data_IF_247462614821
#
_entry.id   IF_247462614821
#
_cell.length_a   1.000
_cell.length_b   1.000
_cell.length_c   1.000
_cell.angle_alpha   90.00
_cell.angle_beta   90.00
_cell.angle_gamma   90.00
#
_symmetry.space_group_name_H-M   'P 1'
#
loop_
_entity.id
_entity.type
_entity.pdbx_description
1 polymer ?
#
# COMPACT_ATOMS: atom_id res chain seq x y z
N UNK A 1 38.03 -30.69 -11.01
CA UNK A 1 38.31 -30.05 -9.71
C UNK A 1 38.54 -28.56 -9.41
N UNK A 2 38.23 -28.52 -8.45
CA UNK A 2 38.32 -27.26 -7.84
C UNK A 2 40.19 -26.63 -7.80
N UNK A 3 40.11 -25.23 -8.02
CA UNK A 3 41.12 -24.45 -7.89
C UNK A 3 41.68 -23.78 -6.82
N UNK A 4 42.67 -23.56 -6.26
CA UNK A 4 43.61 -22.67 -5.46
C UNK A 4 42.80 -21.00 -5.88
N UNK A 5 42.09 -20.39 -5.12
CA UNK A 5 41.14 -19.30 -5.31
C UNK A 5 39.55 -19.64 -5.39
N UNK A 6 39.47 -20.51 -6.00
CA UNK A 6 37.75 -20.97 -6.43
C UNK A 6 37.23 -20.55 -4.90
N UNK A 7 36.30 -19.46 -4.86
CA UNK A 7 35.26 -19.58 -3.95
C UNK A 7 33.68 -20.52 -3.81
N UNK A 8 33.86 -21.08 -2.70
CA UNK A 8 32.81 -22.14 -2.40
C UNK A 8 31.46 -21.78 -1.78
N UNK A 9 30.79 -21.56 -1.94
CA UNK A 9 28.89 -21.51 -0.93
C UNK A 9 28.66 -22.55 -0.16
N UNK A 10 29.16 -21.99 0.83
CA UNK A 10 29.06 -23.58 2.17
C UNK A 10 27.68 -23.23 2.68
N UNK A 11 27.00 -22.01 2.36
CA UNK A 11 25.30 -21.94 3.36
C UNK A 11 24.54 -21.20 2.21
N UNK A 12 23.45 -21.30 2.09
CA UNK A 12 22.62 -20.87 1.17
C UNK A 12 22.59 -21.27 -0.31
N UNK A 13 22.71 -22.33 -0.85
CA UNK A 13 23.34 -23.11 -1.57
C UNK A 13 21.64 -22.64 -2.82
N UNK A 14 20.78 -23.08 -2.14
CA UNK A 14 19.06 -22.80 -2.80
C UNK A 14 19.51 -21.29 -3.39
N UNK A 15 19.12 -20.22 -2.59
CA UNK A 15 19.08 -19.22 -2.47
C UNK A 15 19.99 -18.88 -3.81
N UNK A 16 20.95 -19.09 -3.87
CA UNK A 16 22.10 -19.05 -5.34
C UNK A 16 21.93 -19.43 -6.25
N UNK A 17 21.43 -20.32 -5.91
CA UNK A 17 20.86 -21.62 -7.75
C UNK A 17 19.50 -20.90 -8.10
N UNK A 18 18.89 -20.23 -7.45
CA UNK A 18 17.48 -19.59 -7.71
C UNK A 18 17.66 -18.56 -8.35
N UNK A 19 18.80 -17.74 -7.92
CA UNK A 19 19.12 -16.44 -8.52
C UNK A 19 19.56 -16.68 -9.84
N UNK A 20 20.87 -17.67 -9.79
CA UNK A 20 21.23 -17.80 -11.08
C UNK A 20 20.56 -18.58 -12.09
N UNK A 21 19.27 -19.19 -11.95
CA UNK A 21 18.09 -19.57 -12.66
C UNK A 21 17.39 -18.65 -13.29
N UNK A 22 17.01 -17.60 -12.63
CA UNK A 22 16.54 -16.19 -12.74
C UNK A 22 17.37 -15.85 -14.12
N UNK A 23 18.55 -15.72 -13.34
CA UNK A 23 19.26 -14.90 -14.49
C UNK A 23 20.12 -15.45 -15.69
N UNK A 24 19.38 -16.62 -16.08
CA UNK A 24 19.70 -17.68 -16.82
C UNK A 24 21.43 -17.96 -17.14
N UNK A 25 21.89 -18.04 -16.01
CA UNK A 25 23.04 -18.34 -15.65
C UNK A 25 23.02 -20.05 -15.64
N UNK A 26 24.46 -20.77 -15.60
CA UNK A 26 24.26 -22.24 -15.11
C UNK A 26 24.16 -22.73 -13.86
N UNK A 27 23.17 -23.50 -13.55
CA UNK A 27 22.98 -24.08 -12.15
C UNK A 27 23.00 -25.44 -12.02
N UNK A 28 22.84 -25.56 -10.79
CA UNK A 28 22.45 -27.34 -10.47
C UNK A 28 21.15 -27.70 -11.59
N UNK A 29 20.25 -27.52 -11.76
CA UNK A 29 18.71 -27.65 -12.36
C UNK A 29 19.23 -27.00 -13.85
N UNK A 30 19.92 -26.17 -14.42
CA UNK A 30 20.18 -25.90 -15.70
C UNK A 30 21.46 -25.90 -15.88
N UNK A 31 22.43 -27.18 -16.12
CA UNK A 31 23.28 -27.27 -15.98
C UNK A 31 24.21 -26.68 -17.56
N UNK A 32 23.01 -26.60 -18.76
CA UNK A 32 23.78 -25.77 -19.79
C UNK A 32 23.50 -24.25 -20.19
N UNK A 33 22.87 -23.03 -19.03
CA UNK A 33 22.53 -22.30 -18.57
C UNK A 33 21.17 -21.43 -20.31
N UNK A 34 20.80 -20.10 -19.74
CA UNK A 34 20.05 -19.53 -20.97
C UNK A 34 18.97 -19.59 -19.54
N UNK A 35 17.55 -19.27 -20.33
CA UNK A 35 16.17 -19.02 -19.89
C UNK A 35 15.26 -20.14 -19.42
N UNK A 36 15.17 -20.31 -18.33
CA UNK A 36 14.32 -21.78 -18.32
C UNK A 36 13.19 -21.43 -18.77
N UNK A 37 12.48 -21.57 -19.80
CA UNK A 37 10.88 -21.43 -20.27
C UNK A 37 9.88 -22.79 -19.18
N UNK A 38 9.78 -21.68 -18.04
CA UNK A 38 8.57 -22.25 -17.45
C UNK A 38 7.30 -21.92 -18.59
N UNK A 39 6.70 -23.25 -18.86
CA UNK A 39 5.74 -23.59 -19.68
C UNK A 39 4.43 -23.10 -19.47
N UNK A 40 4.95 -21.52 -19.43
CA UNK A 40 3.50 -20.62 -19.09
C UNK A 40 3.39 -19.35 -19.96
N UNK A 41 4.21 -19.51 -21.31
CA UNK A 41 4.71 -18.39 -22.03
C UNK A 41 3.87 -18.81 -22.78
N UNK A 42 2.77 -19.62 -23.30
CA UNK A 42 1.90 -19.86 -24.21
C UNK A 42 0.22 -19.30 -24.59
N UNK A 43 0.28 -18.48 -23.42
CA UNK A 43 -0.98 -17.58 -23.01
C UNK A 43 -0.75 -16.23 -24.26
N UNK A 44 -0.49 -16.24 -25.16
CA UNK A 44 -1.02 -15.01 -26.28
C UNK A 44 -2.02 -14.68 -26.40
N UNK A 45 -3.46 -14.27 -25.43
CA UNK A 45 -4.18 -13.50 -26.23
C UNK A 45 -5.33 -13.78 -24.89
N UNK A 46 -4.52 -13.30 -23.47
CA UNK A 46 -5.53 -12.48 -22.54
C UNK A 46 -5.18 -11.55 -21.69
N UNK A 47 -4.89 -10.39 -22.20
CA UNK A 47 -4.92 -9.14 -20.82
C UNK A 47 -5.24 -9.52 -19.92
N UNK A 48 -4.44 -9.78 -19.11
CA UNK A 48 -4.64 -9.97 -17.41
C UNK A 48 -4.23 -8.03 -17.41
N UNK A 49 -5.23 -7.30 -17.31
CA UNK A 49 -5.10 -6.33 -16.55
C UNK A 49 -4.81 -6.70 -15.20
N UNK A 50 -3.73 -6.86 -14.91
CA UNK A 50 -3.20 -6.69 -13.36
C UNK A 50 -2.15 -5.56 -13.52
N UNK A 51 -3.34 -4.73 -13.34
CA UNK A 51 -2.46 -3.34 -12.28
C UNK A 51 -2.08 -3.47 -10.77
N UNK A 52 -1.00 -4.53 -10.73
CA UNK A 52 -0.07 -4.53 -9.94
C UNK A 52 0.49 -3.13 -9.57
N UNK A 53 -0.71 -2.19 -8.83
CA UNK A 53 -0.42 -0.71 -8.29
C UNK A 53 1.29 -0.80 -7.68
N UNK A 54 2.41 -0.53 -8.38
CA UNK A 54 3.32 -0.20 -7.84
C UNK A 54 3.59 0.92 -6.68
N UNK A 55 3.29 1.49 -5.70
CA UNK A 55 3.27 2.79 -5.39
C UNK A 55 4.58 2.65 -5.25
N UNK A 56 5.59 3.69 -6.50
CA UNK A 56 6.92 4.33 -6.10
C UNK A 56 6.69 5.56 -5.10
N UNK A 57 7.84 5.68 -4.68
CA UNK A 57 7.50 6.29 -3.54
C UNK A 57 8.68 7.57 -4.13
N UNK A 58 8.41 8.48 -5.11
CA UNK A 58 9.20 9.65 -5.72
C UNK A 58 9.35 10.43 -5.15
N UNK A 59 10.38 11.01 -4.06
CA UNK A 59 10.36 11.83 -3.44
C UNK A 59 10.20 13.30 -4.18
N UNK A 60 11.05 13.45 -5.58
CA UNK A 60 10.81 14.47 -6.63
C UNK A 60 9.48 15.12 -6.73
N UNK A 61 8.45 14.28 -6.54
CA UNK A 61 6.94 14.60 -7.17
C UNK A 61 5.94 15.33 -5.83
N UNK A 62 6.90 15.83 -4.96
CA UNK A 62 5.92 16.57 -4.17
C UNK A 62 5.47 18.01 -4.35
N UNK A 63 4.09 18.38 -3.82
CA UNK A 63 4.16 19.89 -4.74
C UNK A 63 4.30 20.88 -3.02
N UNK A 64 4.78 21.52 -3.23
CA UNK A 64 4.60 22.55 -2.21
C UNK A 64 3.28 22.98 -1.44
N UNK A 65 2.97 23.00 -0.58
CA UNK A 65 2.07 23.75 0.32
C UNK A 65 1.80 23.82 1.60
N UNK A 66 0.97 25.00 1.75
CA UNK A 66 1.60 25.41 3.25
C UNK A 66 1.49 24.80 4.65
N UNK A 67 1.85 24.85 5.30
CA UNK A 67 2.19 24.34 6.96
C UNK A 67 0.65 23.99 6.96
N UNK A 68 -0.29 25.04 7.03
CA UNK A 68 -1.76 25.06 8.06
C UNK A 68 -2.12 23.96 6.93
N UNK A 69 -1.91 23.53 5.50
CA UNK A 69 -2.19 22.20 5.01
C UNK A 69 -2.07 21.30 5.29
N UNK A 70 -1.12 21.03 5.65
CA UNK A 70 -0.41 19.81 5.65
C UNK A 70 -0.60 19.73 7.45
N UNK A 71 -0.79 20.06 8.48
CA UNK A 71 -1.70 20.46 9.53
C UNK A 71 -2.99 19.69 9.92
N UNK A 72 -3.89 20.23 8.72
CA UNK A 72 -5.27 20.00 8.24
C UNK A 72 -4.82 18.74 7.61
N UNK A 73 -3.96 17.66 6.56
CA UNK A 73 -4.29 16.61 6.31
C UNK A 73 -3.55 15.77 7.29
N UNK A 74 -2.80 16.28 8.45
CA UNK A 74 -1.82 15.28 9.31
C UNK A 74 -3.46 15.03 10.37
N UNK A 75 -3.99 15.77 10.22
CA UNK A 75 -5.56 15.92 11.08
C UNK A 75 -6.49 14.75 10.59
N UNK A 76 -6.51 14.81 9.10
CA UNK A 76 -7.38 13.24 8.52
C UNK A 76 -6.25 12.01 8.55
N UNK A 77 -4.84 12.11 8.62
CA UNK A 77 -4.44 11.13 8.89
C UNK A 77 -4.54 10.36 10.34
N UNK A 78 -4.48 11.40 11.31
CA UNK A 78 -5.06 10.73 12.92
C UNK A 78 -6.09 10.24 13.17
N UNK A 79 -7.21 10.35 12.33
CA UNK A 79 -8.62 10.32 12.55
C UNK A 79 -8.53 8.70 11.25
N UNK A 80 -8.02 8.65 10.55
CA UNK A 80 -7.22 7.59 9.61
C UNK A 80 -6.99 6.11 10.27
N UNK A 81 -5.90 6.66 10.99
CA UNK A 81 -5.23 5.57 12.10
C UNK A 81 -6.62 4.91 12.91
N UNK A 82 -6.99 5.97 13.58
CA UNK A 82 -7.86 5.33 14.38
C UNK A 82 -9.05 4.45 13.74
N UNK A 83 -9.66 4.74 12.52
CA UNK A 83 -10.13 3.86 11.37
C UNK A 83 -9.33 2.50 11.26
N UNK A 84 -8.05 2.78 10.72
CA UNK A 84 -7.22 0.97 10.74
C UNK A 84 -6.88 0.52 11.91
N UNK A 85 -7.31 1.10 13.24
CA UNK A 85 -7.05 0.63 15.01
C UNK A 85 -8.42 -0.29 15.30
N UNK A 86 -9.38 0.46 14.59
CA UNK A 86 -10.80 -0.38 15.42
C UNK A 86 -11.03 -1.53 13.92
N UNK A 87 -10.70 -1.18 12.54
CA UNK A 87 -10.26 -2.48 11.94
C UNK A 87 -9.15 -3.92 12.36
N UNK A 88 -8.29 -3.26 12.69
CA UNK A 88 -7.48 -4.28 13.13
C UNK A 88 -8.08 -4.97 14.14
N UNK A 89 -9.20 -4.00 15.30
CA UNK A 89 -9.62 -4.72 16.67
C UNK A 89 -10.74 -5.64 15.97
N UNK A 90 -11.20 -5.56 15.35
CA UNK A 90 -12.63 -6.21 14.39
C UNK A 90 -14.02 -5.13 14.87
N UNK A 91 -13.41 -4.26 15.35
CA UNK A 91 -14.60 -3.50 16.21
C UNK A 91 -15.54 -2.57 15.09
N UNK A 92 -16.44 -3.09 14.60
CA UNK A 92 -17.52 -2.26 13.58
C UNK A 92 -18.21 -1.59 13.60
N UNK A 93 -18.44 -1.13 15.19
CA UNK A 93 -19.30 0.22 15.27
C UNK A 93 -18.41 0.91 15.80
N UNK A 94 -17.06 0.99 15.97
CA UNK A 94 -16.32 1.85 16.03
C UNK A 94 -15.29 2.10 14.85
N UNK A 95 -15.21 1.28 13.72
CA UNK A 95 -14.95 1.85 12.85
C UNK A 95 -15.80 2.59 11.89
N UNK A 96 -17.17 2.15 12.16
CA UNK A 96 -18.56 3.48 11.59
C UNK A 96 -17.52 4.78 11.82
N UNK A 97 -18.06 4.44 13.76
CA UNK A 97 -18.12 6.09 14.14
C UNK A 97 -16.30 6.84 13.71
N UNK A 98 -15.35 6.57 13.56
CA UNK A 98 -14.24 6.76 12.94
C UNK A 98 -14.19 7.02 11.77
N UNK A 99 -14.93 6.38 10.81
CA UNK A 99 -15.30 6.91 9.64
C UNK A 99 -15.84 7.97 9.34
N UNK A 100 -17.30 7.81 9.70
CA UNK A 100 -17.59 9.12 10.36
C UNK A 100 -16.92 10.83 11.03
N UNK A 101 -16.27 10.59 11.49
CA UNK A 101 -15.20 11.24 12.07
C UNK A 101 -13.87 11.63 11.49
N UNK A 102 -13.27 10.64 10.19
CA UNK A 102 -12.51 10.96 9.13
C UNK A 102 -13.60 11.68 7.78
N UNK A 103 -14.56 11.40 7.46
CA UNK A 103 -15.25 12.46 6.49
C UNK A 103 -15.78 13.96 7.07
N UNK A 104 -16.10 13.84 8.74
CA UNK A 104 -15.47 15.22 8.72
C UNK A 104 -14.33 15.86 8.94
N UNK A 105 -13.60 15.82 9.39
CA UNK A 105 -12.07 16.20 9.20
C UNK A 105 -11.46 16.71 8.04
N UNK A 106 -11.93 15.50 6.49
CA UNK A 106 -11.94 15.86 5.05
C UNK A 106 -12.70 17.00 4.69
N UNK A 107 -13.63 17.04 5.05
CA UNK A 107 -14.64 18.10 4.91
C UNK A 107 -14.56 19.80 5.32
N UNK A 108 -13.52 19.48 6.28
CA UNK A 108 -12.98 20.90 6.64
C UNK A 108 -11.38 21.01 6.54
N UNK A 109 -10.57 20.18 5.30
CA UNK A 109 -9.55 20.74 4.72
C UNK A 109 -10.20 22.08 4.18
N UNK A 110 -9.35 23.37 4.20
CA UNK A 110 -9.45 24.10 3.21
C UNK A 110 -8.98 24.63 2.21
N UNK A 111 -9.31 24.08 1.10
CA UNK A 111 -8.75 23.73 -0.44
C UNK A 111 -8.27 25.62 -0.79
N UNK A 112 -8.86 26.64 -0.25
CA UNK A 112 -7.86 28.10 -0.51
C UNK A 112 -6.71 27.88 -0.14
N UNK A 113 -6.32 27.11 0.86
CA UNK A 113 -5.01 27.27 1.11
C UNK A 113 -3.65 26.52 -0.34
N UNK A 114 -4.98 25.53 -1.17
CA UNK A 114 -4.24 25.58 -2.28
C UNK A 114 -4.11 26.43 -3.50
N UNK A 115 -3.30 27.04 -3.66
CA UNK A 115 -3.02 28.33 -4.77
C UNK A 115 -2.98 27.97 -6.31
N UNK A 116 -2.42 27.09 -6.78
CA UNK A 116 -2.57 26.85 -8.14
C UNK A 116 -3.44 25.94 -8.74
N UNK A 117 -4.52 25.90 -9.74
CA UNK A 117 -5.09 25.14 -10.34
C UNK A 117 -4.91 23.50 -10.24
N UNK A 118 -3.66 23.08 -10.70
CA UNK A 118 -3.42 21.79 -10.66
C UNK A 118 -3.74 21.09 -9.32
N UNK A 119 -2.56 21.59 -8.22
CA UNK A 119 -2.33 21.34 -7.46
C UNK A 119 -3.99 21.28 -6.51
N UNK A 120 -4.74 22.36 -6.39
CA UNK A 120 -6.00 21.98 -6.33
C UNK A 120 -7.07 21.07 -7.06
N UNK A 121 -6.81 20.87 -8.35
CA UNK A 121 -7.46 19.55 -8.90
C UNK A 121 -7.11 18.03 -8.71
N UNK A 122 -6.19 17.97 -8.09
CA UNK A 122 -4.78 16.72 -8.17
C UNK A 122 -5.56 16.43 -6.92
N UNK A 123 -5.87 17.83 -5.50
CA UNK A 123 -6.86 17.24 -4.11
C UNK A 123 -7.96 17.08 -4.39
N UNK A 124 -8.96 17.31 -5.16
CA UNK A 124 -10.49 17.21 -5.55
C UNK A 124 -10.59 15.90 -6.30
N UNK A 125 -9.73 15.35 -6.96
CA UNK A 125 -9.63 14.43 -7.56
C UNK A 125 -9.38 13.36 -6.23
N UNK A 126 -8.59 13.44 -5.53
CA UNK A 126 -8.42 12.50 -4.32
C UNK A 126 -8.69 12.32 -3.12
N UNK A 127 -9.23 13.88 -3.16
CA UNK A 127 -10.62 13.60 -1.66
C UNK A 127 -12.32 13.01 -2.12
N UNK A 128 -12.55 13.42 -3.34
CA UNK A 128 -13.61 12.49 -4.56
C UNK A 128 -13.61 11.46 -3.45
N UNK A 129 -12.97 10.02 -4.33
CA UNK A 129 -12.15 8.78 -4.13
C UNK A 129 -12.15 8.58 -2.12
N UNK A 130 -11.19 9.41 -1.60
CA UNK A 130 -11.93 9.34 -0.14
C UNK A 130 -12.76 9.55 0.68
N UNK A 131 -13.27 10.19 0.01
CA UNK A 131 -15.24 10.44 0.54
C UNK A 131 -15.70 9.76 0.27
N UNK A 132 -15.52 8.82 -1.04
CA UNK A 132 -16.82 7.91 -1.78
C UNK A 132 -15.88 6.68 -0.61
N UNK A 133 -14.84 6.02 -0.64
CA UNK A 133 -14.67 5.40 0.45
C UNK A 133 -15.18 5.37 1.86
N UNK A 134 -14.69 6.52 2.54
CA UNK A 134 -15.20 6.35 3.76
C UNK A 134 -16.49 6.15 4.21
N UNK A 135 -17.58 6.74 2.94
CA UNK A 135 -18.60 6.74 3.11
C UNK A 135 -19.52 5.45 3.12
N UNK A 136 -18.86 4.53 2.20
CA UNK A 136 -19.13 2.64 2.16
C UNK A 136 -18.91 2.58 3.48
N UNK A 137 -17.24 2.45 3.91
CA UNK A 137 -17.37 2.06 5.17
C UNK A 137 -18.60 1.99 6.07
N UNK A 138 -18.75 3.49 6.34
CA UNK A 138 -19.67 3.90 6.66
C UNK A 138 -20.80 3.30 7.47
N UNK A 139 -21.11 2.85 5.94
CA UNK A 139 -22.29 2.40 5.66
C UNK A 139 -22.40 0.74 5.85
N UNK A 140 -21.33 0.30 5.43
CA UNK A 140 -21.20 -1.24 5.63
C UNK A 140 -21.70 -1.86 7.16
N UNK A 141 -22.11 -2.86 7.13
CA UNK A 141 -22.77 -3.76 7.89
C UNK A 141 -21.83 -4.62 8.78
N UNK A 142 -20.98 -5.07 8.30
CA UNK A 142 -20.12 -5.93 8.52
C UNK A 142 -18.53 -5.77 8.60
N UNK A 143 -17.43 -6.20 9.42
CA UNK A 143 -16.09 -5.54 8.82
C UNK A 143 -14.81 -6.24 7.81
N UNK A 144 -15.85 -7.28 7.01
CA UNK A 144 -15.17 -7.93 5.76
C UNK A 144 -15.50 -7.13 4.15
N UNK A 145 -16.55 -6.29 4.49
CA UNK A 145 -17.37 -4.81 3.97
C UNK A 145 -16.63 -3.85 4.14
N UNK A 146 -16.45 -3.68 5.34
CA UNK A 146 -15.58 -2.42 5.67
C UNK A 146 -13.81 -2.56 4.97
N UNK A 147 -13.22 -4.04 5.64
CA UNK A 147 -11.98 -3.71 4.39
C UNK A 147 -11.79 -3.95 3.53
N UNK A 148 -13.03 -4.42 2.64
CA UNK A 148 -12.93 -4.15 1.48
C UNK A 148 -12.71 -2.68 1.06
N UNK A 149 -13.67 -1.75 1.34
CA UNK A 149 -13.47 -0.68 1.28
C UNK A 149 -12.15 0.18 1.87
N UNK A 150 -11.89 0.10 2.54
CA UNK A 150 -10.50 0.28 3.26
C UNK A 150 -9.49 0.41 2.87
N UNK A 151 -9.20 -0.82 1.28
CA UNK A 151 -7.85 -0.53 0.29
C UNK A 151 -8.14 0.48 -0.30
N UNK A 152 -9.42 1.15 -1.22
CA UNK A 152 -9.28 2.09 -1.45
C UNK A 152 -9.23 3.70 -1.13
N UNK A 153 -9.63 3.79 0.34
CA UNK A 153 -9.34 4.70 1.25
C UNK A 153 -8.09 5.02 1.10
N UNK A 154 -7.19 3.55 1.53
CA UNK A 154 -6.11 3.58 2.02
C UNK A 154 -4.86 4.12 0.63
N UNK A 155 -4.86 3.73 -0.86
CA UNK A 155 -4.42 4.20 -1.72
C UNK A 155 -5.10 5.54 -1.77
N UNK A 156 -5.48 5.91 -1.58
CA UNK A 156 -5.73 7.76 -2.32
C UNK A 156 -5.54 8.50 -0.80
N UNK A 157 -5.62 8.12 -0.03
CA UNK A 157 -4.53 8.90 1.26
C UNK A 157 -3.06 8.60 1.36
N UNK A 158 -2.07 7.62 0.70
CA UNK A 158 -1.17 7.30 0.63
C UNK A 158 -0.93 8.21 -0.03
N UNK A 159 -1.58 8.69 -1.22
CA UNK A 159 -1.10 9.34 -2.92
C UNK A 159 -1.37 10.81 -2.05
N UNK A 160 -2.13 11.11 -1.74
CA UNK A 160 -2.59 12.40 -0.69
C UNK A 160 -1.38 12.79 -0.23
N UNK A 161 -0.85 12.13 0.93
CA UNK A 161 0.25 12.63 1.75
C UNK A 161 1.35 12.22 0.61
N UNK A 162 2.01 11.31 -0.08
CA UNK A 162 2.83 11.60 -1.23
C UNK A 162 2.67 12.91 -1.58
N UNK A 163 1.77 13.20 -2.25
CA UNK A 163 2.15 14.41 -2.94
C UNK A 163 2.16 15.85 -2.13
N UNK A 164 1.22 16.22 -1.31
CA UNK A 164 0.84 17.26 -0.15
C UNK A 164 2.05 17.22 0.81
N UNK A 165 2.53 15.48 1.48
CA UNK A 165 3.35 15.63 2.59
C UNK A 165 2.25 16.42 3.79
N UNK A 166 3.07 15.53 4.94
CA UNK A 166 2.50 16.16 6.04
C UNK A 166 3.77 16.20 7.20
N UNK A 167 3.60 16.97 8.07
CA UNK A 167 4.85 16.66 9.27
C UNK A 167 4.65 15.79 10.06
N UNK A 168 5.13 14.46 10.12
CA UNK A 168 4.89 13.58 10.52
C UNK A 168 5.29 12.44 9.95
N UNK A 169 6.30 11.63 11.02
CA UNK A 169 7.28 10.21 10.54
C UNK A 169 5.75 9.39 9.74
N UNK A 170 5.67 8.35 9.15
CA UNK A 170 4.56 7.96 8.10
C UNK A 170 4.92 6.76 7.77
N UNK A 171 4.54 5.03 8.03
CA UNK A 171 5.07 4.39 7.68
C UNK A 171 4.07 3.65 6.35
N UNK A 172 4.29 3.14 5.15
CA UNK A 172 3.55 3.05 4.16
C UNK A 172 3.98 1.18 4.16
N UNK A 173 2.69 0.28 4.64
CA UNK A 173 2.97 -0.82 5.00
C UNK A 173 1.83 -1.88 3.90
N UNK A 174 2.55 -3.08 3.62
CA UNK A 174 1.65 -4.05 2.53
C UNK A 174 1.24 -5.29 2.87
N UNK A 175 0.05 -5.70 2.94
CA UNK A 175 0.32 -7.10 3.00
C UNK A 175 -0.33 -7.73 1.82
N UNK A 176 0.53 -8.93 1.15
CA UNK A 176 0.42 -9.62 -0.27
C UNK A 176 -1.09 -10.42 -0.07
N UNK A 177 -1.29 -10.95 0.78
CA UNK A 177 -2.36 -12.03 0.86
C UNK A 177 -3.46 -10.94 1.10
N UNK A 178 -3.45 -9.95 0.97
CA UNK A 178 -4.72 -8.99 1.29
C UNK A 178 -5.50 -9.00 0.00
N UNK A 179 -6.75 -8.75 0.02
CA UNK A 179 -7.74 -8.51 -1.24
C UNK A 179 -7.59 -9.86 -2.21
N UNK A 180 -7.31 -10.60 -1.32
CA UNK A 180 -7.60 -12.29 -2.22
C UNK A 180 -6.39 -12.63 -3.10
N UNK A 181 -5.17 -12.45 -2.54
CA UNK A 181 -3.62 -12.28 -3.32
C UNK A 181 -3.09 -11.77 -4.07
N UNK A 182 -4.10 -10.49 -4.33
CA UNK A 182 -3.26 -9.20 -5.27
C UNK A 182 -2.79 -7.81 -4.51
N UNK A 183 -2.82 -8.18 -2.85
CA UNK A 183 -2.23 -7.60 -2.01
C UNK A 183 -2.89 -6.15 -1.54
N UNK A 184 -2.27 -5.84 -0.43
CA UNK A 184 -3.22 -3.99 0.06
C UNK A 184 -2.38 -3.24 0.83
N UNK A 185 -2.09 -2.17 0.62
CA UNK A 185 -1.37 -0.99 1.06
C UNK A 185 -2.35 -0.59 2.35
N UNK A 186 -1.45 -0.04 3.25
CA UNK A 186 -1.94 1.04 4.75
C UNK A 186 -0.83 1.78 5.32
N UNK A 187 -1.28 3.02 5.74
CA UNK A 187 -0.69 3.84 6.76
C UNK A 187 -0.24 3.31 7.76
N UNK A 188 0.85 3.44 8.58
CA UNK A 188 0.98 3.51 10.06
C UNK A 188 1.80 4.58 10.69
N UNK A 189 2.00 4.61 12.03
CA UNK A 189 2.81 5.68 12.87
C UNK A 189 4.09 4.74 13.45
N UNK A 190 3.54 3.50 13.20
CA UNK A 190 4.69 2.59 14.17
C UNK A 190 5.13 2.00 12.83
N UNK A 191 6.64 1.56 12.99
CA UNK A 191 7.00 0.70 11.96
C UNK A 191 6.73 -1.12 11.87
N UNK A 192 5.96 -1.23 13.54
CA UNK A 192 5.54 -2.13 13.41
C UNK A 192 4.22 -3.03 12.86
N UNK A 193 4.28 -3.50 12.12
CA UNK A 193 3.55 -4.51 11.17
C UNK A 193 2.30 -4.61 11.57
N UNK A 194 1.07 -4.54 11.96
CA UNK A 194 -0.16 -4.53 12.21
C UNK A 194 -1.27 -4.42 11.05
N UNK A 195 -1.87 -5.55 10.92
CA UNK A 195 -2.61 -5.96 9.18
C UNK A 195 -4.05 -5.84 9.94
N UNK A 196 -4.55 -4.67 9.22
CA UNK A 196 -6.13 -4.33 9.59
C UNK A 196 -6.90 -5.12 8.48
N UNK A 197 -6.28 -5.78 7.78
CA UNK A 197 -7.09 -6.97 6.60
C UNK A 197 -7.28 -8.31 7.13
N UNK A 198 -6.73 -8.53 8.07
CA UNK A 198 -7.19 -9.84 8.54
C UNK A 198 -7.66 -9.87 10.18
N UNK A 199 -7.12 -8.74 11.04
CA UNK A 199 -7.26 -8.71 12.38
C UNK A 199 -6.72 -9.69 13.16
N UNK A 200 -7.20 -10.39 14.56
CA UNK A 200 -6.64 -11.37 15.18
C UNK A 200 -5.92 -12.61 14.40
N UNK A 201 -6.53 -13.06 13.12
CA UNK A 201 -6.28 -14.06 12.37
C UNK A 201 -4.96 -13.71 11.41
N UNK A 202 -4.57 -12.19 11.37
CA UNK A 202 -2.68 -12.71 10.83
C UNK A 202 -2.72 -11.04 11.21
N UNK A 203 -1.97 -10.65 12.79
CA UNK A 203 -1.50 -9.24 12.79
C UNK A 203 -0.83 -8.59 12.09
N UNK A 204 0.50 -10.07 12.04
CA UNK A 204 1.65 -9.94 11.06
C UNK A 204 1.67 -10.77 10.08
N UNK A 205 2.18 -10.07 8.85
CA UNK A 205 2.23 -10.45 7.58
C UNK A 205 3.63 -10.16 7.14
#
# INVERSE_FOLDING_TARGET
>A
GLKNEDEIVTNGTFTVDAAAQLQGKKSMMNKKGGKVMTGHENHLGMEKNTSSITISFNKNERIEVSEDFQNQLKTVFNAYIKLKDALVKEETNKSISASKKLLENISKVDMKLLKDNETHTNWMSLVKEIKKATTSISKASNIKEQRSHFKNLSLNLIKAIQIFGINTKVFVEFCPMANNNKGAYWLSKEEKVINPYYGDKMLTC
#
